data_IF_762672821341
#
_entry.id   IF_762672821341
#
_cell.length_a   1.000
_cell.length_b   1.000
_cell.length_c   1.000
_cell.angle_alpha   90.00
_cell.angle_beta   90.00
_cell.angle_gamma   90.00
#
_symmetry.space_group_name_H-M   'P 1'
#
loop_
_entity.id
_entity.type
_entity.pdbx_description
1 polymer ?
#
# COMPACT_ATOMS: atom_id res chain seq x y z
N UNK A 1 -26.58 -51.84 -60.36
CA UNK A 1 -26.23 -50.64 -61.07
C UNK A 1 -27.23 -49.53 -61.30
N UNK A 2 -26.57 -48.37 -60.89
CA UNK A 2 -27.11 -46.62 -60.89
C UNK A 2 -28.93 -46.68 -60.60
N UNK A 3 -29.30 -45.69 -60.54
CA UNK A 3 -28.32 -44.21 -59.70
C UNK A 3 -29.59 -43.26 -59.41
N UNK A 4 -28.55 -42.43 -58.28
CA UNK A 4 -29.12 -40.97 -57.77
C UNK A 4 -30.12 -40.41 -57.62
N UNK A 5 -30.31 -40.48 -56.16
CA UNK A 5 -31.44 -39.44 -55.19
C UNK A 5 -30.53 -38.58 -54.36
N UNK A 6 -30.72 -37.46 -55.26
CA UNK A 6 -30.26 -36.35 -54.46
C UNK A 6 -31.66 -35.60 -53.94
N UNK A 7 -31.35 -34.84 -52.69
CA UNK A 7 -32.57 -34.34 -51.64
C UNK A 7 -31.70 -33.91 -50.51
N UNK A 8 -31.60 -32.35 -50.70
CA UNK A 8 -30.59 -31.47 -49.30
C UNK A 8 -31.40 -31.58 -48.31
N UNK A 9 -30.89 -31.40 -46.93
CA UNK A 9 -30.83 -30.80 -45.92
C UNK A 9 -31.49 -29.49 -46.05
N UNK A 10 -32.61 -29.14 -44.78
CA UNK A 10 -32.47 -27.74 -44.17
C UNK A 10 -33.34 -28.12 -42.94
N UNK A 11 -32.19 -28.13 -41.82
CA UNK A 11 -33.03 -28.18 -40.47
C UNK A 11 -32.81 -27.03 -39.70
N UNK A 12 -33.49 -26.01 -39.14
CA UNK A 12 -34.20 -25.00 -38.38
C UNK A 12 -33.38 -24.10 -38.18
N UNK A 13 -33.20 -22.74 -38.30
CA UNK A 13 -33.13 -21.58 -37.22
C UNK A 13 -34.28 -21.37 -36.26
N UNK A 14 -33.51 -21.94 -34.74
CA UNK A 14 -34.63 -21.10 -33.84
C UNK A 14 -33.59 -19.99 -32.76
N UNK A 15 -33.11 -19.17 -32.98
CA UNK A 15 -32.42 -18.64 -31.73
C UNK A 15 -33.36 -18.08 -30.47
N UNK A 16 -33.81 -18.25 -29.54
CA UNK A 16 -34.22 -17.78 -28.61
C UNK A 16 -33.48 -17.02 -27.65
N UNK A 17 -33.84 -15.48 -27.42
CA UNK A 17 -33.17 -14.65 -26.67
C UNK A 17 -33.57 -14.79 -25.32
N UNK A 18 -32.41 -14.94 -24.16
CA UNK A 18 -32.30 -14.62 -22.68
C UNK A 18 -31.30 -14.37 -22.61
N UNK A 19 -31.03 -13.43 -22.03
CA UNK A 19 -31.70 -13.12 -20.75
C UNK A 19 -30.77 -12.48 -19.75
N UNK A 20 -30.77 -11.08 -19.62
CA UNK A 20 -29.49 -10.23 -18.70
C UNK A 20 -29.82 -11.30 -17.06
N UNK A 21 -29.46 -12.02 -16.74
CA UNK A 21 -29.62 -12.09 -15.34
C UNK A 21 -28.53 -11.52 -13.92
N UNK A 22 -28.93 -10.52 -13.64
CA UNK A 22 -27.80 -9.89 -12.72
C UNK A 22 -27.67 -10.97 -11.55
N UNK A 23 -25.99 -10.71 -11.51
CA UNK A 23 -25.32 -11.17 -9.94
C UNK A 23 -26.22 -9.92 -8.87
N UNK A 24 -25.57 -11.34 -7.50
CA UNK A 24 -26.71 -10.93 -6.86
C UNK A 24 -26.40 -9.63 -6.35
N UNK A 25 -27.56 -8.81 -6.27
CA UNK A 25 -27.74 -7.48 -5.69
C UNK A 25 -27.24 -7.79 -4.29
N UNK A 26 -25.56 -7.13 -3.65
CA UNK A 26 -25.66 -7.32 -2.19
C UNK A 26 -26.34 -6.29 -1.23
N UNK A 27 -27.36 -7.09 -0.91
CA UNK A 27 -28.23 -6.28 0.34
C UNK A 27 -27.22 -4.90 1.42
N UNK A 28 -27.63 -4.11 1.52
CA UNK A 28 -27.14 -3.21 2.65
C UNK A 28 -26.48 -3.32 3.63
N UNK A 29 -25.01 -3.73 3.92
CA UNK A 29 -24.52 -4.02 5.35
C UNK A 29 -23.45 -2.82 5.37
N UNK A 30 -23.37 -2.60 6.48
CA UNK A 30 -21.92 -1.57 7.26
C UNK A 30 -20.96 -1.03 6.32
N UNK A 31 -20.42 -0.11 6.72
CA UNK A 31 -19.34 0.51 5.72
C UNK A 31 -18.22 -0.97 5.73
N UNK A 32 -17.95 -0.68 3.75
CA UNK A 32 -17.44 -2.02 3.48
C UNK A 32 -15.72 -1.26 3.73
N UNK A 33 -15.39 -0.43 3.57
CA UNK A 33 -14.29 -0.26 2.98
C UNK A 33 -12.81 -0.68 4.54
N UNK A 34 -12.31 -1.41 4.45
CA UNK A 34 -11.01 -1.77 5.43
C UNK A 34 -10.04 -1.05 5.11
N UNK A 35 -9.67 -0.92 4.16
CA UNK A 35 -8.17 0.05 4.00
C UNK A 35 -8.42 0.67 2.96
N UNK A 36 -7.73 2.18 3.49
CA UNK A 36 -7.55 3.42 2.86
C UNK A 36 -5.88 3.52 2.46
N UNK A 37 -6.04 3.82 1.37
CA UNK A 37 -4.57 5.02 1.03
C UNK A 37 -4.29 6.31 0.39
N UNK A 38 -3.68 7.27 0.74
CA UNK A 38 -3.29 8.23 0.23
C UNK A 38 -1.96 7.89 -0.92
N UNK A 39 -1.55 8.17 -2.30
CA UNK A 39 -0.65 7.92 -2.53
C UNK A 39 0.19 9.28 -3.09
N UNK A 40 1.29 9.24 -3.39
CA UNK A 40 2.42 10.31 -3.25
C UNK A 40 2.73 10.82 -4.79
N UNK A 41 2.17 9.59 -5.60
CA UNK A 41 2.51 9.67 -7.41
C UNK A 41 0.91 8.85 -7.55
N UNK A 42 0.65 8.96 -8.73
CA UNK A 42 -0.15 8.15 -10.00
C UNK A 42 0.15 6.67 -10.26
N UNK A 43 1.89 6.67 -10.85
CA UNK A 43 2.20 4.90 -10.90
C UNK A 43 1.78 4.31 -9.50
N UNK A 44 2.60 4.78 -8.33
CA UNK A 44 2.21 4.12 -6.97
C UNK A 44 0.90 4.14 -6.75
N UNK A 45 -0.05 5.15 -6.56
CA UNK A 45 -1.30 4.55 -6.37
C UNK A 45 -2.19 3.28 -7.52
N UNK A 46 -1.98 2.79 -8.44
CA UNK A 46 -1.76 1.92 -9.67
C UNK A 46 -1.42 0.54 -9.10
N UNK A 47 0.09 0.35 -8.62
CA UNK A 47 0.59 -0.31 -8.30
C UNK A 47 0.16 -0.53 -6.65
N UNK A 48 -0.28 0.20 -5.57
CA UNK A 48 -1.21 0.10 -4.54
C UNK A 48 -2.60 -0.88 -4.48
N UNK A 49 -3.16 -0.21 -5.78
CA UNK A 49 -4.47 -0.84 -6.14
C UNK A 49 -4.25 -2.40 -6.36
N UNK A 50 -3.61 -2.46 -7.28
CA UNK A 50 -3.21 -3.56 -7.98
C UNK A 50 -2.88 -4.44 -7.19
N UNK A 51 -1.99 -4.46 -6.26
CA UNK A 51 -1.47 -4.85 -4.85
C UNK A 51 -3.07 -5.66 -4.02
N UNK A 52 -3.85 -4.85 -4.07
CA UNK A 52 -4.97 -5.54 -3.72
C UNK A 52 -5.82 -6.26 -4.45
N UNK A 53 -6.18 -5.48 -5.43
CA UNK A 53 -6.79 -6.41 -6.84
C UNK A 53 -6.45 -8.02 -6.74
N UNK A 54 -5.16 -7.97 -7.04
CA UNK A 54 -5.13 -9.37 -7.36
C UNK A 54 -4.72 -10.48 -6.17
N UNK A 55 -5.40 -10.11 -5.00
CA UNK A 55 -5.70 -10.68 -3.98
C UNK A 55 -7.66 -11.29 -4.27
N UNK A 56 -7.88 -10.32 -4.90
CA UNK A 56 -9.21 -10.63 -5.01
C UNK A 56 -10.09 -9.35 -4.18
N UNK A 57 -9.45 -8.45 -3.63
CA UNK A 57 -10.54 -7.32 -2.98
C UNK A 57 -11.08 -6.25 -4.12
N UNK A 58 -11.88 -6.03 -3.76
CA UNK A 58 -12.91 -5.16 -4.23
C UNK A 58 -11.79 -3.73 -4.40
N UNK A 59 -11.84 -2.79 -5.55
CA UNK A 59 -11.30 -1.66 -4.96
C UNK A 59 -11.47 -0.48 -5.88
N UNK A 60 -11.32 0.85 -5.69
CA UNK A 60 -11.26 1.81 -6.62
C UNK A 60 -10.40 3.16 -5.84
N UNK A 61 -9.64 3.46 -7.22
CA UNK A 61 -8.67 4.94 -7.46
C UNK A 61 -9.38 6.01 -7.43
N UNK A 62 -9.22 7.05 -6.89
CA UNK A 62 -9.88 8.33 -7.72
C UNK A 62 -8.66 9.26 -7.65
N UNK A 63 -8.89 10.55 -7.68
CA UNK A 63 -7.74 11.73 -7.45
C UNK A 63 -8.75 13.06 -7.02
N UNK A 64 -9.82 13.12 -6.26
CA UNK A 64 -10.53 14.24 -5.86
C UNK A 64 -11.21 13.52 -4.58
N UNK A 65 -11.23 13.54 -2.86
CA UNK A 65 -11.78 13.55 -1.87
C UNK A 65 -13.24 13.56 -2.03
N UNK A 66 -13.90 14.06 -3.20
CA UNK A 66 -15.37 14.06 -3.49
C UNK A 66 -15.73 13.30 -4.37
N UNK A 67 -14.81 12.35 -4.62
CA UNK A 67 -15.33 10.70 -5.20
C UNK A 67 -15.02 9.87 -4.41
N UNK A 68 -14.42 9.86 -3.23
CA UNK A 68 -14.15 9.01 -1.87
C UNK A 68 -16.08 8.56 -1.27
N UNK A 69 -15.81 7.34 -1.22
CA UNK A 69 -16.87 5.94 -0.72
C UNK A 69 -16.55 4.80 -0.10
N UNK A 70 -17.24 4.24 0.31
CA UNK A 70 -17.23 3.16 1.45
C UNK A 70 -17.95 1.85 1.04
N UNK A 71 -17.73 1.83 -0.33
CA UNK A 71 -18.60 0.79 -1.11
C UNK A 71 -17.59 -0.43 -1.50
N UNK A 72 -16.38 -0.35 -1.83
CA UNK A 72 -15.23 -1.26 -1.97
C UNK A 72 -14.54 -1.52 -0.66
N UNK A 73 -14.10 -3.06 -0.56
CA UNK A 73 -12.79 -3.02 0.54
C UNK A 73 -11.85 -2.22 0.40
N UNK A 74 -11.59 -1.42 -0.33
CA UNK A 74 -9.84 -0.67 -0.61
C UNK A 74 -10.69 0.79 -1.51
N UNK A 75 -10.43 1.12 -0.92
CA UNK A 75 -10.19 2.88 -1.73
C UNK A 75 -9.09 4.11 -1.04
N UNK A 76 -8.85 4.05 -2.85
CA UNK A 76 -7.28 4.88 -2.81
C UNK A 76 -7.46 6.40 -3.21
N UNK A 77 -7.06 7.55 -3.09
CA UNK A 77 -6.76 8.82 -3.43
C UNK A 77 -5.33 8.97 -4.14
N UNK A 78 -4.99 8.95 -5.43
CA UNK A 78 -3.65 9.45 -6.03
C UNK A 78 -3.65 10.81 -6.03
N UNK A 79 -2.49 11.33 -5.18
CA UNK A 79 -1.92 13.11 -5.19
C UNK A 79 -0.50 13.32 -5.93
N UNK A 80 -0.33 14.89 -5.73
CA UNK A 80 1.12 15.16 -6.15
C UNK A 80 2.24 15.21 -5.13
N UNK A 81 1.89 14.42 -3.79
CA UNK A 81 2.71 15.05 -2.92
C UNK A 81 3.99 14.90 -3.25
N UNK A 82 4.53 13.72 -3.89
CA UNK A 82 5.85 13.39 -4.25
C UNK A 82 6.76 14.57 -5.45
N UNK A 83 5.95 15.56 -5.83
CA UNK A 83 6.27 16.56 -6.29
C UNK A 83 6.72 17.83 -5.96
N UNK A 84 5.88 18.15 -4.69
CA UNK A 84 5.39 19.26 -3.89
C UNK A 84 6.66 19.28 -3.04
N UNK A 85 7.13 20.76 -2.78
CA UNK A 85 7.48 21.28 -1.45
C UNK A 85 7.36 20.71 -0.07
N UNK A 86 6.08 21.32 -0.21
CA UNK A 86 5.00 20.41 0.84
C UNK A 86 4.15 19.24 1.35
N UNK A 87 4.83 18.28 0.99
CA UNK A 87 3.84 16.71 0.76
C UNK A 87 2.90 16.72 2.17
N UNK A 88 3.03 17.39 3.29
CA UNK A 88 2.24 17.19 4.34
C UNK A 88 0.98 18.20 3.70
N UNK A 89 0.27 18.85 3.49
CA UNK A 89 -0.33 19.63 2.98
C UNK A 89 -1.11 18.95 1.90
N UNK A 90 -0.84 18.52 0.75
CA UNK A 90 -1.24 17.63 -0.24
C UNK A 90 -1.61 16.75 0.39
N UNK A 91 -1.35 15.70 1.55
CA UNK A 91 -1.41 14.56 1.89
C UNK A 91 -2.38 14.66 3.22
N UNK A 92 -2.61 15.62 4.08
CA UNK A 92 -3.15 15.59 5.37
C UNK A 92 -5.13 16.07 5.15
N UNK A 93 -5.40 16.67 4.20
CA UNK A 93 -7.06 16.86 4.04
C UNK A 93 -7.21 15.59 3.00
N UNK A 94 -6.86 14.43 2.06
CA UNK A 94 -6.78 13.28 1.60
C UNK A 94 -6.70 12.68 2.78
N UNK A 95 -5.82 12.43 3.89
CA UNK A 95 -6.05 11.47 5.41
C UNK A 95 -6.51 11.96 5.74
N UNK A 96 -7.31 12.92 6.03
CA UNK A 96 -8.88 13.23 7.00
C UNK A 96 -9.97 12.54 6.23
N UNK A 97 -10.17 12.97 5.03
CA UNK A 97 -11.41 12.38 4.08
C UNK A 97 -11.55 10.98 4.44
N UNK A 98 -10.33 10.13 3.57
CA UNK A 98 -9.95 8.78 3.89
C UNK A 98 -10.25 8.43 5.77
N UNK A 99 -9.76 9.19 6.98
CA UNK A 99 -10.58 8.56 8.08
C UNK A 99 -11.83 9.11 8.60
N UNK A 100 -12.65 9.28 7.75
CA UNK A 100 -14.05 9.60 7.49
C UNK A 100 -14.57 8.49 7.49
N UNK A 101 -14.29 7.68 6.60
CA UNK A 101 -14.44 6.31 6.57
C UNK A 101 -14.40 5.15 7.13
N UNK A 102 -13.41 5.55 8.10
CA UNK A 102 -13.15 4.78 9.05
C UNK A 102 -12.94 3.35 9.01
N UNK A 103 -11.71 3.18 7.81
CA UNK A 103 -11.02 1.79 7.72
C UNK A 103 -9.87 1.49 9.11
N UNK A 104 -9.87 0.45 8.54
CA UNK A 104 -8.90 -0.68 9.76
C UNK A 104 -7.59 0.12 9.69
N UNK A 105 -7.16 0.89 8.24
CA UNK A 105 -5.39 1.05 8.24
C UNK A 105 -5.89 2.61 6.89
N UNK A 106 -5.20 3.13 7.21
CA UNK A 106 -4.77 4.08 6.05
C UNK A 106 -3.54 4.34 5.56
N UNK A 107 -2.93 3.56 4.91
CA UNK A 107 -1.59 3.63 4.53
C UNK A 107 -1.36 4.79 3.24
N UNK A 108 -0.25 5.72 4.07
CA UNK A 108 0.69 6.61 2.67
C UNK A 108 1.56 5.80 1.89
N UNK A 109 1.15 5.84 0.89
CA UNK A 109 1.85 4.88 -0.17
C UNK A 109 2.65 5.70 -1.04
N UNK A 110 3.95 5.58 -0.98
CA UNK A 110 5.56 5.78 -1.22
C UNK A 110 6.00 4.76 -2.06
N UNK A 111 7.02 5.45 -3.22
CA UNK A 111 7.99 4.95 -3.98
C UNK A 111 8.64 3.59 -3.22
N UNK A 112 8.70 2.31 -3.78
CA UNK A 112 9.77 1.20 -3.08
C UNK A 112 11.21 1.43 -3.21
N UNK A 113 11.42 3.04 -3.50
CA UNK A 113 12.96 3.13 -3.66
C UNK A 113 13.27 4.21 -2.38
N UNK A 114 12.16 4.61 -1.39
CA UNK A 114 11.85 5.08 -0.86
C UNK A 114 12.02 6.51 -0.79
N UNK A 115 11.76 7.41 -1.89
CA UNK A 115 12.91 8.82 -3.05
C UNK A 115 11.79 9.42 -1.91
N UNK A 116 12.36 10.38 -1.07
CA UNK A 116 12.28 11.41 -0.15
C UNK A 116 13.52 12.07 0.13
N UNK A 117 13.37 13.57 0.48
CA UNK A 117 14.64 14.39 0.62
C UNK A 117 14.20 15.15 2.03
N UNK A 118 14.67 15.72 2.76
CA UNK A 118 14.28 16.98 3.84
C UNK A 118 13.75 18.42 3.28
N UNK A 119 14.10 18.58 1.74
CA UNK A 119 13.94 19.58 1.45
C UNK A 119 12.80 19.34 0.59
N UNK A 120 12.41 18.15 -0.18
CA UNK A 120 11.30 17.99 -1.19
C UNK A 120 10.61 16.33 -0.86
N UNK A 121 9.19 15.91 -0.95
CA UNK A 121 8.94 14.88 -1.07
C UNK A 121 9.14 14.12 0.33
N UNK A 122 9.66 15.18 1.59
CA UNK A 122 9.39 14.46 3.10
C UNK A 122 8.72 13.79 3.61
N UNK A 123 8.99 12.74 3.37
CA UNK A 123 8.21 10.83 4.11
C UNK A 123 8.06 11.51 6.02
N UNK A 124 9.09 11.61 5.98
CA UNK A 124 9.29 12.17 7.76
C UNK A 124 8.14 13.25 8.05
N UNK A 125 8.21 14.61 7.33
CA UNK A 125 7.45 15.40 7.58
C UNK A 125 5.72 14.98 7.58
N UNK A 126 5.54 14.46 6.31
CA UNK A 126 4.00 13.59 6.22
C UNK A 126 3.93 12.95 7.54
N UNK A 127 4.91 12.30 8.37
CA UNK A 127 4.59 11.00 9.85
C UNK A 127 4.22 12.20 10.74
N UNK A 128 5.08 13.25 10.95
CA UNK A 128 5.14 14.00 12.11
C UNK A 128 3.86 15.32 11.87
N UNK A 129 3.72 15.40 10.35
CA UNK A 129 2.24 15.89 10.33
C UNK A 129 1.18 14.92 10.58
N UNK A 130 1.11 14.02 10.32
CA UNK A 130 -0.18 12.92 10.49
C UNK A 130 -0.42 12.67 12.65
N UNK A 131 1.05 12.53 13.11
CA UNK A 131 0.63 13.00 14.73
C UNK A 131 0.39 14.14 14.77
N UNK A 132 0.94 15.08 14.52
CA UNK A 132 0.29 16.62 14.73
C UNK A 132 -1.36 16.90 14.66
N UNK A 133 -1.81 16.36 13.63
CA UNK A 133 -3.36 16.25 13.27
C UNK A 133 -4.06 15.35 13.83
N UNK A 134 -3.42 14.49 14.18
CA UNK A 134 -4.06 13.70 15.49
C UNK A 134 -4.74 12.25 15.17
N UNK A 135 -3.99 12.09 13.67
CA UNK A 135 -4.32 11.34 12.51
C UNK A 135 -3.51 10.14 13.29
N UNK A 136 -2.22 9.98 13.52
CA UNK A 136 -1.79 9.18 13.87
C UNK A 136 -1.53 8.93 15.40
N UNK A 137 -2.04 8.17 16.13
CA UNK A 137 -2.22 7.84 17.56
C UNK A 137 -0.83 6.77 18.45
N UNK A 138 -0.38 6.70 17.23
CA UNK A 138 0.59 5.41 17.68
C UNK A 138 1.75 5.65 17.04
N UNK A 139 2.91 4.99 17.12
CA UNK A 139 3.67 4.68 16.03
C UNK A 139 3.62 4.41 14.87
N UNK A 140 3.85 4.83 14.02
CA UNK A 140 3.86 4.94 12.34
C UNK A 140 4.90 3.86 12.10
N UNK A 141 4.43 2.59 11.38
CA UNK A 141 4.66 1.27 11.09
C UNK A 141 4.93 1.61 9.61
N UNK A 142 6.42 1.54 9.29
CA UNK A 142 7.03 1.43 8.02
C UNK A 142 7.28 0.48 7.35
N UNK A 143 7.14 -0.10 6.02
CA UNK A 143 7.80 -0.68 5.29
C UNK A 143 7.58 -0.26 3.90
N UNK A 144 9.13 -0.40 3.79
CA UNK A 144 9.55 0.47 2.27
C UNK A 144 9.91 -1.01 1.56
N UNK A 145 10.37 -1.67 2.10
CA UNK A 145 10.31 -3.55 1.22
C UNK A 145 8.87 -3.38 0.17
N UNK A 146 9.57 -4.34 -1.44
CA UNK A 146 8.76 -5.01 -1.73
C UNK A 146 9.51 -6.31 -2.33
N UNK A 147 9.83 -7.21 -1.92
CA UNK A 147 10.91 -8.53 -2.56
C UNK A 147 10.44 -8.81 -3.75
N UNK A 148 9.38 -8.69 -4.50
CA UNK A 148 8.90 -9.03 -5.60
C UNK A 148 9.61 -7.84 -6.82
N UNK A 149 9.94 -7.20 -6.50
CA UNK A 149 10.59 -5.68 -7.33
C UNK A 149 11.81 -6.08 -7.16
N UNK A 150 12.80 -6.39 -6.10
CA UNK A 150 13.44 -6.35 -5.35
C UNK A 150 13.92 -5.48 -4.65
N UNK A 151 13.06 -5.04 -3.95
CA UNK A 151 13.30 -4.14 -2.92
C UNK A 151 13.62 -4.95 -1.07
N UNK A 152 14.16 -4.56 -0.77
CA UNK A 152 14.63 -5.04 0.35
C UNK A 152 14.91 -4.25 1.63
N UNK A 153 14.56 -4.89 2.92
CA UNK A 153 15.25 -4.18 4.24
C UNK A 153 15.41 -5.12 5.07
N UNK A 154 16.62 -4.57 5.59
CA UNK A 154 17.44 -5.46 6.87
C UNK A 154 18.49 -4.56 7.75
N UNK A 155 18.29 -5.21 8.66
CA UNK A 155 18.16 -3.72 9.76
C UNK A 155 18.17 -2.41 9.61
N UNK A 156 17.06 -2.00 9.09
CA UNK A 156 16.37 -0.98 9.14
C UNK A 156 17.30 0.07 7.40
N UNK A 157 18.50 -0.88 7.01
CA UNK A 157 19.02 -0.43 6.00
C UNK A 157 18.06 -1.21 4.61
N UNK A 158 18.18 -0.06 3.70
CA UNK A 158 17.09 -0.61 2.60
C UNK A 158 18.52 -0.54 1.44
N UNK A 159 18.02 -1.88 -0.03
CA UNK A 159 18.14 -2.66 -0.83
C UNK A 159 17.69 -2.88 -2.11
N UNK A 160 18.43 -2.24 -3.13
CA UNK A 160 17.79 -2.41 -4.49
C UNK A 160 18.37 -3.64 -5.02
N UNK A 161 17.60 -4.48 -5.63
CA UNK A 161 17.92 -5.69 -6.48
C UNK A 161 18.35 -5.23 -8.27
N UNK A 162 19.33 -4.74 -8.65
CA UNK A 162 19.30 -4.14 -10.22
C UNK A 162 20.29 -5.00 -11.11
N UNK A 163 20.12 -4.80 -12.30
CA UNK A 163 21.55 -5.21 -12.89
C UNK A 163 21.97 -7.12 -12.20
N UNK A 164 21.34 -7.50 -11.72
CA UNK A 164 21.88 -8.97 -11.07
C UNK A 164 22.70 -8.76 -9.63
N UNK A 165 22.44 -7.66 -9.47
CA UNK A 165 23.27 -7.46 -7.80
C UNK A 165 22.32 -6.59 -6.98
N UNK A 166 23.27 -6.38 -5.49
CA UNK A 166 22.16 -5.91 -4.93
C UNK A 166 23.14 -4.70 -4.19
N UNK A 167 22.60 -3.62 -4.05
CA UNK A 167 22.94 -2.61 -4.09
C UNK A 167 22.29 -1.97 -2.83
N UNK A 168 22.93 -1.37 -1.93
CA UNK A 168 22.03 0.06 -1.20
C UNK A 168 22.02 0.99 -1.12
N UNK A 169 20.74 1.19 -0.77
CA UNK A 169 20.00 2.28 -1.58
C UNK A 169 20.92 3.67 -1.38
N UNK A 170 21.70 3.93 -1.10
CA UNK A 170 23.05 5.12 -1.08
C UNK A 170 23.90 4.99 -1.78
N UNK A 171 23.75 3.75 -2.96
CA UNK A 171 25.07 3.53 -3.56
C UNK A 171 24.35 2.95 -4.71
N UNK A 172 22.90 2.48 -5.08
CA UNK A 172 22.23 2.42 -6.09
C UNK A 172 22.30 3.88 -6.98
N UNK A 173 23.19 3.85 -8.31
CA UNK A 173 23.54 5.60 -8.84
C UNK A 173 21.99 6.01 -8.92
N UNK A 174 20.71 4.45 -10.13
CA UNK A 174 19.47 5.76 -9.85
C UNK A 174 18.87 6.78 -8.60
N UNK A 175 18.85 6.19 -7.30
CA UNK A 175 18.75 6.72 -6.51
C UNK A 175 19.54 8.04 -5.95
N UNK A 176 20.80 7.36 -5.38
CA UNK A 176 21.70 8.06 -4.81
C UNK A 176 21.94 9.87 -5.88
N UNK A 177 21.50 9.15 -7.14
CA UNK A 177 22.23 10.41 -8.08
C UNK A 177 20.59 11.09 -8.40
N UNK A 178 19.39 10.76 -7.72
CA UNK A 178 18.34 11.27 -7.97
C UNK A 178 18.23 12.75 -7.77
N UNK A 179 17.82 13.13 -8.97
CA UNK A 179 18.27 14.91 -8.97
C UNK A 179 16.84 15.73 -8.41
N UNK A 180 15.99 14.97 -7.19
CA UNK A 180 14.64 15.35 -6.60
C UNK A 180 15.09 15.09 -5.34
N UNK A 181 15.34 13.67 -5.33
CA UNK A 181 15.30 13.38 -3.92
C UNK A 181 16.40 12.21 -3.94
N UNK A 182 17.65 12.90 -4.18
CA UNK A 182 18.82 11.89 -4.29
C UNK A 182 18.80 11.25 -2.93
N UNK A 183 19.10 9.86 -3.07
CA UNK A 183 19.03 8.59 -1.51
C UNK A 183 20.76 8.80 -0.83
N UNK A 184 21.15 9.21 -0.29
CA UNK A 184 22.74 9.29 0.64
C UNK A 184 22.47 8.64 1.57
N UNK A 185 21.69 8.14 2.01
CA UNK A 185 21.65 6.85 3.29
C UNK A 185 20.97 6.29 2.76
N UNK A 186 21.34 4.55 3.27
CA UNK A 186 20.03 3.47 3.18
C UNK A 186 19.44 3.11 4.30
N UNK A 187 20.25 3.31 5.96
CA UNK A 187 18.95 3.37 7.14
C UNK A 187 18.27 4.00 6.99
N UNK A 188 16.83 4.00 6.71
CA UNK A 188 15.41 4.65 6.64
C UNK A 188 15.29 5.21 8.20
N UNK A 189 16.10 4.78 9.34
CA UNK A 189 15.57 5.32 10.36
C UNK A 189 16.30 7.15 10.79
N UNK A 190 17.60 6.57 10.26
CA UNK A 190 18.12 7.85 9.79
C UNK A 190 17.65 8.81 8.86
N UNK A 191 16.91 8.89 7.68
CA UNK A 191 15.86 9.74 6.72
C UNK A 191 14.94 9.99 7.59
N UNK A 192 14.06 9.07 8.11
CA UNK A 192 13.11 9.54 8.74
C UNK A 192 13.32 10.81 9.72
N UNK A 193 14.20 10.05 10.71
CA UNK A 193 14.63 11.70 11.34
C UNK A 193 14.81 12.72 11.03
N UNK A 194 15.76 12.94 9.98
CA UNK A 194 16.59 13.72 9.06
C UNK A 194 15.23 14.49 8.79
N UNK A 195 14.04 13.91 8.29
CA UNK A 195 12.89 14.30 7.40
C UNK A 195 11.93 14.80 8.66
N UNK A 196 12.46 14.71 9.74
CA UNK A 196 11.59 15.55 11.23
C UNK A 196 10.51 14.38 11.82
N UNK A 197 10.60 13.17 11.06
CA UNK A 197 9.38 12.24 12.13
C UNK A 197 9.71 12.32 13.53
N UNK A 198 10.95 12.47 14.09
CA UNK A 198 11.12 11.93 15.56
C UNK A 198 11.68 10.60 15.59
N UNK A 199 12.17 10.34 16.85
CA UNK A 199 12.28 8.69 17.13
C UNK A 199 12.01 7.83 16.12
N UNK A 200 12.43 6.99 15.51
CA UNK A 200 12.61 5.82 14.68
C UNK A 200 12.78 4.56 15.06
N UNK A 201 11.97 3.93 15.54
CA UNK A 201 12.35 2.50 15.72
C UNK A 201 12.70 1.53 14.45
N UNK A 202 13.55 0.47 14.71
CA UNK A 202 13.78 -1.07 13.75
C UNK A 202 13.18 -2.17 14.34
N UNK A 203 12.17 -2.59 13.55
CA UNK A 203 11.69 -4.00 13.57
C UNK A 203 11.65 -4.87 12.62
N UNK A 204 12.39 -5.79 13.51
CA UNK A 204 13.22 -7.66 12.55
C UNK A 204 11.94 -7.63 11.80
N UNK A 205 12.43 -8.99 11.11
CA UNK A 205 11.51 -8.95 9.55
C UNK A 205 10.44 -10.36 10.68
N UNK A 206 10.60 -11.32 11.83
CA UNK A 206 9.94 -11.86 12.60
C UNK A 206 9.98 -11.10 13.81
N UNK A 207 8.78 -10.55 14.21
CA UNK A 207 9.26 -10.16 15.61
C UNK A 207 8.35 -10.71 16.28
N UNK A 208 8.11 -10.62 17.36
CA UNK A 208 7.45 -11.30 18.76
C UNK A 208 6.58 -10.32 19.08
N UNK A 209 5.40 -9.98 19.64
CA UNK A 209 4.73 -9.05 20.04
C UNK A 209 5.09 -8.20 21.01
N UNK A 210 6.34 -8.96 21.91
CA UNK A 210 6.97 -8.10 22.43
C UNK A 210 7.40 -6.65 22.18
N UNK A 211 8.42 -7.13 20.69
CA UNK A 211 9.06 -6.38 20.22
C UNK A 211 8.46 -5.14 19.72
N UNK A 212 7.13 -5.80 18.77
CA UNK A 212 6.48 -4.95 18.20
C UNK A 212 5.51 -3.45 19.47
N UNK A 213 5.20 -4.39 20.76
CA UNK A 213 5.19 -3.48 21.74
C UNK A 213 5.68 -2.40 21.87
N UNK A 214 7.60 -2.93 22.18
CA UNK A 214 8.42 -2.20 22.18
C UNK A 214 8.75 -0.61 21.70
N UNK A 215 7.81 -0.70 20.46
CA UNK A 215 7.72 0.36 19.39
C UNK A 215 6.86 1.54 19.87
N UNK A 216 5.96 1.17 20.91
CA UNK A 216 4.55 2.29 21.24
C UNK A 216 5.29 3.44 21.89
N UNK A 217 6.63 3.97 22.06
CA UNK A 217 6.77 5.18 22.36
C UNK A 217 7.27 5.73 21.24
N UNK A 218 7.77 5.25 19.84
CA UNK A 218 8.51 6.13 18.59
C UNK A 218 7.25 6.25 18.22
N UNK A 219 8.25 7.50 17.32
CA UNK A 219 6.93 8.17 16.46
C UNK A 219 6.97 7.18 14.90
N UNK A 220 7.86 6.64 14.63
CA UNK A 220 7.60 5.38 13.32
C UNK A 220 8.61 4.33 14.04
N UNK A 221 8.37 3.47 13.06
CA UNK A 221 9.51 2.20 13.21
C UNK A 221 9.47 1.70 11.65
N UNK A 222 10.79 1.03 11.43
CA UNK A 222 10.78 0.32 10.04
C UNK A 222 11.22 -0.85 10.00
N UNK A 223 9.91 -1.30 9.79
CA UNK A 223 10.28 -3.13 9.40
C UNK A 223 10.85 -3.93 8.35
N UNK A 224 12.36 -4.59 8.84
CA UNK A 224 12.79 -5.41 8.02
C UNK A 224 11.82 -6.32 7.29
N UNK A 225 12.27 -6.49 6.05
CA UNK A 225 11.55 -7.67 4.89
C UNK A 225 12.20 -7.94 3.63
N UNK A 226 12.79 -9.36 3.79
CA UNK A 226 13.69 -9.56 2.32
C UNK A 226 12.88 -10.67 1.96
N UNK A 227 11.57 -11.01 2.01
CA UNK A 227 10.89 -11.77 1.16
C UNK A 227 9.37 -11.82 1.95
N UNK A 228 8.94 -12.48 0.92
CA UNK A 228 6.96 -12.57 1.11
C UNK A 228 6.60 -13.21 2.45
N UNK A 229 7.07 -13.93 2.91
CA UNK A 229 6.88 -14.30 4.10
C UNK A 229 6.77 -13.11 5.24
N UNK A 230 8.33 -12.38 5.36
CA UNK A 230 8.17 -11.27 6.07
C UNK A 230 6.86 -10.40 5.70
N UNK A 231 6.65 -9.80 5.13
CA UNK A 231 6.08 -8.96 4.24
C UNK A 231 3.91 -9.08 4.76
N UNK A 232 4.27 -10.86 4.43
CA UNK A 232 2.84 -11.19 5.15
C UNK A 232 2.94 -11.25 6.64
N UNK A 233 3.75 -11.59 7.04
CA UNK A 233 3.47 -11.60 8.62
C UNK A 233 3.64 -10.69 9.35
N UNK A 234 4.13 -9.09 8.72
CA UNK A 234 3.77 -7.99 9.29
C UNK A 234 2.17 -7.69 8.90
N UNK A 235 2.13 -8.07 7.55
CA UNK A 235 0.31 -7.86 7.60
C UNK A 235 -0.24 -8.36 8.52
N UNK A 236 -0.27 -9.34 9.12
CA UNK A 236 -0.80 -10.11 9.99
C UNK A 236 -1.46 -9.66 11.32
N UNK A 237 0.34 -8.92 11.80
CA UNK A 237 0.60 -7.83 13.44
C UNK A 237 -0.30 -6.82 13.04
N UNK A 238 -0.35 -6.22 11.48
CA UNK A 238 -1.07 -4.50 11.35
C UNK A 238 -2.52 -5.00 11.84
N UNK A 239 -2.96 -5.33 11.16
CA UNK A 239 -3.90 -5.70 11.35
C UNK A 239 -4.98 -6.29 12.49
N UNK A 240 -4.42 -7.28 12.96
CA UNK A 240 -4.66 -7.41 14.29
C UNK A 240 -4.62 -6.28 15.69
N UNK A 241 -3.53 -5.63 15.33
CA UNK A 241 -3.43 -4.19 16.09
C UNK A 241 -4.64 -3.17 15.56
N UNK A 242 -4.44 -3.10 14.18
CA UNK A 242 -5.77 -1.95 13.81
C UNK A 242 -7.42 -2.32 14.21
N UNK A 243 -7.50 -3.23 14.60
CA UNK A 243 -8.67 -4.29 14.88
C UNK A 243 -9.21 -3.57 16.16
N UNK A 244 -7.65 -3.62 16.95
CA UNK A 244 -7.96 -2.84 18.58
C UNK A 244 -7.76 -1.23 18.36
N UNK A 245 -7.32 -0.65 17.75
CA UNK A 245 -6.84 0.77 17.96
C UNK A 245 -7.07 1.29 16.52
N UNK A 246 -7.92 1.05 15.78
CA UNK A 246 -7.73 1.66 14.00
C UNK A 246 -8.32 2.78 14.39
N UNK A 247 -8.45 3.81 13.50
CA UNK A 247 -7.91 3.59 12.23
C UNK A 247 -6.05 3.41 12.24
N UNK A 248 -5.36 2.60 12.05
CA UNK A 248 -3.68 2.66 11.93
C UNK A 248 -3.02 3.22 10.44
N UNK A 249 -2.38 4.55 11.03
CA UNK A 249 -1.73 4.81 9.92
C UNK A 249 -0.58 4.17 10.15
N UNK A 250 -0.70 3.88 8.39
CA UNK A 250 0.97 3.42 7.90
C UNK A 250 1.45 3.70 6.38
N UNK A 251 2.92 3.87 6.28
CA UNK A 251 3.81 4.29 5.43
C UNK A 251 4.33 2.51 5.04
N UNK A 252 4.74 2.48 3.71
CA UNK A 252 4.82 2.00 2.55
C UNK A 252 4.73 1.93 1.32
N UNK A 253 5.69 0.61 0.18
CA UNK A 253 5.56 0.59 -1.04
C UNK A 253 4.34 -0.54 -0.90
N UNK A 254 4.04 -0.89 -2.12
CA UNK A 254 3.19 -1.66 -2.52
C UNK A 254 3.30 -3.26 -1.45
N UNK A 255 4.86 -2.97 -1.16
CA UNK A 255 4.96 -4.02 0.08
C UNK A 255 4.19 -4.27 0.71
N UNK A 256 3.94 -3.22 1.19
CA UNK A 256 2.67 -2.99 2.67
C UNK A 256 1.47 -3.26 1.92
N UNK A 257 0.90 -2.88 0.90
CA UNK A 257 -0.37 -2.94 0.53
C UNK A 257 -0.57 -4.66 0.05
N UNK A 258 0.66 -5.19 -0.23
CA UNK A 258 0.51 -6.57 -0.32
C UNK A 258 0.69 -7.20 1.05
N UNK A 259 1.28 -6.63 2.22
CA UNK A 259 0.98 -7.60 3.28
C UNK A 259 -0.13 -7.36 3.98
N UNK A 260 -1.39 -5.91 3.81
CA UNK A 260 -2.66 -5.60 4.07
C UNK A 260 -3.79 -6.86 3.74
N UNK A 261 -3.13 -6.34 1.82
CA UNK A 261 -4.03 -7.81 1.29
C UNK A 261 -4.19 -8.44 1.31
N UNK A 262 -2.99 -8.99 1.82
CA UNK A 262 -2.84 -11.05 2.50
C UNK A 262 -3.63 -11.22 3.66
N UNK A 263 -3.48 -10.30 4.43
CA UNK A 263 -3.59 -10.68 5.72
C UNK A 263 -5.51 -10.73 5.65
N UNK A 264 -5.89 -9.81 4.72
CA UNK A 264 -6.80 -9.63 4.82
C UNK A 264 -7.82 -10.55 4.25
N UNK A 265 -7.41 -11.33 3.11
CA UNK A 265 -7.60 -12.52 2.51
C UNK A 265 -7.51 -13.65 3.27
N UNK A 266 -6.27 -13.68 3.51
CA UNK A 266 -5.78 -14.98 4.68
C UNK A 266 -7.23 -15.62 5.31
N UNK A 267 -7.37 -17.00 5.27
CA UNK A 267 -8.76 -17.72 6.24
C UNK A 267 -7.98 -17.49 7.47
N UNK A 268 -9.15 -17.57 8.33
CA UNK A 268 -8.59 -17.35 9.62
C UNK A 268 -8.18 -19.04 10.38
N UNK A 269 -6.88 -18.76 10.86
CA UNK A 269 -5.74 -20.04 11.16
C UNK A 269 -7.04 -20.81 12.00
#
# INVERSE_FOLDING_TARGET
>A
MGGGRGGRAAHRGARAGTGQGAGPLRRGGAAVTRIAFAADDFTGATDALWQFRRLGLTGSLVTDVAHLHDRDDVIGIATTARTSADPASVVLPAFTALAALRPLVIQYKVCSTFDSSPQRGSIGGVVAALHRAGLARGPVPVLAAQPELGRCTWFANHFVRADGDVHRLDRYPPARDHPVTPATEADLRVRLAEQGAGRTGWLPASPSEEEYRARAGDAAFVADAVTDEHVRALGRLLLADAATRGPLCCVGSGGLSHALASALTSAPA
#
